data_IF_478533160917
#
_entry.id   IF_478533160917
#
_cell.length_a   1.000
_cell.length_b   1.000
_cell.length_c   1.000
_cell.angle_alpha   90.00
_cell.angle_beta   90.00
_cell.angle_gamma   90.00
#
_symmetry.space_group_name_H-M   'P 1'
#
loop_
_entity.id
_entity.type
_entity.pdbx_description
1 polymer ?
#
# COMPACT_ATOMS: atom_id res chain seq x y z
N UNK A 1 -1.90 25.25 -16.08
CA UNK A 1 -1.30 24.14 -15.36
C UNK A 1 -0.27 23.21 -16.01
N UNK A 2 1.24 23.51 -15.61
CA UNK A 2 1.95 22.76 -16.28
C UNK A 2 2.13 21.53 -16.40
N UNK A 3 3.05 20.81 -17.26
CA UNK A 3 3.13 19.55 -16.96
C UNK A 3 3.73 19.30 -15.83
N UNK A 4 4.56 19.94 -15.24
CA UNK A 4 5.58 19.79 -14.11
C UNK A 4 4.52 19.63 -13.15
N UNK A 5 3.56 20.35 -12.67
CA UNK A 5 2.58 20.71 -11.74
C UNK A 5 1.46 19.38 -11.56
N UNK A 6 1.27 18.94 -12.59
CA UNK A 6 0.47 17.62 -13.00
C UNK A 6 1.34 16.55 -12.02
N UNK A 7 2.29 16.54 -12.80
CA UNK A 7 3.48 15.29 -11.99
C UNK A 7 3.72 15.47 -10.70
N UNK A 8 3.64 16.90 -10.42
CA UNK A 8 4.18 17.10 -8.97
C UNK A 8 2.68 16.43 -7.64
N UNK A 9 1.54 16.88 -8.67
CA UNK A 9 0.32 16.63 -8.01
C UNK A 9 0.32 14.99 -7.56
N UNK A 10 0.18 14.33 -8.91
CA UNK A 10 0.12 12.99 -8.90
C UNK A 10 1.23 12.01 -8.14
N UNK A 11 2.43 12.78 -8.12
CA UNK A 11 3.39 12.04 -7.26
C UNK A 11 2.98 12.02 -5.36
N UNK A 12 2.33 13.57 -5.12
CA UNK A 12 1.60 13.71 -3.26
C UNK A 12 0.62 12.78 -3.55
N UNK A 13 -0.39 12.57 -4.24
CA UNK A 13 -1.31 11.75 -4.45
C UNK A 13 -0.61 9.97 -3.72
N UNK A 14 0.17 9.64 -4.82
CA UNK A 14 0.89 8.27 -4.73
C UNK A 14 1.30 8.32 -3.42
N UNK A 15 2.44 8.92 -3.09
CA UNK A 15 2.97 8.81 -1.64
C UNK A 15 1.61 8.88 -0.76
N UNK A 16 0.76 9.66 -0.36
CA UNK A 16 -0.61 10.24 0.48
C UNK A 16 -1.50 8.67 0.17
N UNK A 17 -1.04 7.95 -0.59
CA UNK A 17 -1.97 6.60 -0.99
C UNK A 17 -1.24 5.91 -0.40
N UNK A 18 0.43 5.11 -1.08
CA UNK A 18 1.27 4.42 0.45
C UNK A 18 1.18 4.62 1.88
N UNK A 19 0.94 6.32 2.00
CA UNK A 19 1.31 6.16 3.71
C UNK A 19 -0.18 5.62 4.23
N UNK A 20 -1.39 5.60 3.53
CA UNK A 20 -2.47 4.91 3.88
C UNK A 20 -2.88 3.52 3.91
N UNK A 21 -2.10 2.89 2.97
CA UNK A 21 -2.08 1.60 2.71
C UNK A 21 -1.39 0.91 4.06
N UNK A 22 0.27 1.79 4.15
CA UNK A 22 0.95 1.33 5.49
C UNK A 22 0.11 1.18 6.79
N UNK A 23 -0.12 2.93 7.14
CA UNK A 23 -1.18 2.60 8.35
C UNK A 23 -2.18 1.87 8.35
N UNK A 24 -3.06 1.26 7.29
CA UNK A 24 -3.63 0.65 7.48
C UNK A 24 -3.19 -1.45 7.83
N UNK A 25 -2.31 -1.36 7.11
CA UNK A 25 -1.65 -2.53 7.45
C UNK A 25 -1.09 -3.00 8.37
N UNK A 26 -0.54 -2.04 9.19
CA UNK A 26 -0.21 -1.92 10.51
C UNK A 26 -1.42 -2.01 11.91
N UNK A 27 -2.42 -1.70 11.55
CA UNK A 27 -3.48 -1.36 12.36
C UNK A 27 -3.76 -2.98 12.52
N UNK A 28 -4.16 -3.43 11.43
CA UNK A 28 -4.66 -5.01 11.08
C UNK A 28 -3.81 -6.05 11.27
N UNK A 29 -2.11 -5.81 11.57
CA UNK A 29 -1.29 -7.11 11.67
C UNK A 29 -1.34 -6.86 13.20
N UNK A 30 -1.46 -5.63 14.10
CA UNK A 30 -1.58 -5.48 15.16
C UNK A 30 -2.75 -5.86 15.71
N UNK A 31 -3.90 -5.92 15.19
CA UNK A 31 -5.59 -6.83 15.18
C UNK A 31 -5.39 -8.20 14.99
N UNK A 32 -4.46 -8.58 14.18
CA UNK A 32 -4.32 -10.20 13.96
C UNK A 32 -3.72 -10.95 15.08
N UNK A 33 -2.41 -10.05 15.75
CA UNK A 33 -1.70 -10.74 16.69
C UNK A 33 -2.79 -10.31 18.07
N UNK A 34 -4.20 -10.07 18.32
CA UNK A 34 -4.49 -10.02 19.76
C UNK A 34 -5.19 -11.36 19.87
N UNK A 35 -4.77 -11.55 21.14
CA UNK A 35 -5.16 -13.09 21.27
C UNK A 35 -6.52 -13.27 21.83
N UNK A 36 -7.34 -12.27 20.98
CA UNK A 36 -9.35 -12.42 21.47
C UNK A 36 -9.78 -12.28 19.89
N UNK A 37 -8.73 -11.88 19.12
CA UNK A 37 -9.57 -11.45 17.68
C UNK A 37 -10.41 -12.81 17.53
N UNK A 38 -11.18 -12.91 17.14
CA UNK A 38 -12.46 -13.64 16.38
C UNK A 38 -11.70 -14.55 15.04
N UNK A 39 -11.59 -15.63 14.74
CA UNK A 39 -11.52 -16.81 13.35
C UNK A 39 -11.65 -16.20 12.46
N UNK A 40 -12.83 -15.62 11.94
CA UNK A 40 -13.29 -15.12 11.23
C UNK A 40 -12.92 -14.01 10.65
N UNK A 41 -12.76 -12.55 11.87
CA UNK A 41 -12.08 -11.97 11.76
C UNK A 41 -10.25 -12.20 11.38
N UNK A 42 -9.80 -12.80 11.68
CA UNK A 42 -8.14 -13.40 11.02
C UNK A 42 -8.16 -13.86 10.08
N UNK A 43 -9.15 -14.49 10.09
CA UNK A 43 -9.33 -15.02 8.10
C UNK A 43 -9.64 -13.75 7.36
N UNK A 44 -10.51 -12.91 7.75
CA UNK A 44 -10.65 -11.37 6.82
C UNK A 44 -9.46 -10.65 6.73
N UNK A 45 -8.80 -10.28 8.01
CA UNK A 45 -7.68 -9.41 8.08
C UNK A 45 -6.50 -9.94 7.29
N UNK A 46 -6.41 -11.20 6.86
CA UNK A 46 -4.93 -11.80 6.36
C UNK A 46 -5.79 -11.27 4.31
N UNK A 47 -6.66 -11.92 4.12
CA UNK A 47 -7.32 -10.99 3.06
C UNK A 47 -7.26 -9.59 3.17
N UNK A 48 -7.76 -8.91 3.56
CA UNK A 48 -7.28 -7.16 3.56
C UNK A 48 -6.03 -7.30 3.40
N UNK A 49 -4.90 -7.51 4.22
CA UNK A 49 -3.80 -7.53 4.32
C UNK A 49 -2.72 -7.79 2.80
N UNK A 50 -3.55 -8.94 1.95
CA UNK A 50 -3.14 -9.15 0.67
C UNK A 50 -3.86 -8.44 -0.09
N UNK A 51 -5.10 -7.54 0.16
CA UNK A 51 -5.55 -6.80 -1.13
C UNK A 51 -4.52 -5.73 -1.03
N UNK A 52 -4.56 -5.07 0.52
CA UNK A 52 -2.90 -3.96 0.94
C UNK A 52 -1.95 -4.44 -0.26
N UNK A 53 -1.64 -5.22 -0.11
CA UNK A 53 0.21 -5.55 -0.70
C UNK A 53 -0.51 -5.21 -2.64
N UNK A 54 -1.48 -5.83 -2.77
CA UNK A 54 -1.17 -5.74 -4.43
C UNK A 54 -1.59 -4.32 -4.49
N UNK A 55 -2.44 -3.80 -3.84
CA UNK A 55 -2.90 -2.34 -4.15
C UNK A 55 -1.01 -1.41 -4.07
N UNK A 56 -0.81 -1.52 -3.08
CA UNK A 56 1.20 -1.46 -2.87
C UNK A 56 1.77 -1.44 -4.00
N UNK A 57 1.43 -2.86 -4.85
CA UNK A 57 2.68 -3.33 -5.80
C UNK A 57 1.91 -2.54 -6.86
N UNK A 58 0.48 -2.66 -7.57
CA UNK A 58 0.46 -1.61 -8.72
C UNK A 58 0.59 -0.55 -8.13
N UNK A 59 0.66 0.36 -7.08
CA UNK A 59 0.73 1.85 -7.11
C UNK A 59 2.48 2.10 -7.48
N UNK A 60 2.83 1.84 -6.75
CA UNK A 60 5.08 1.17 -6.82
C UNK A 60 5.29 0.91 -8.61
N UNK A 61 4.36 -0.23 -9.08
CA UNK A 61 4.56 -0.32 -10.55
C UNK A 61 4.86 0.69 -11.52
N UNK A 62 3.62 1.65 -11.22
CA UNK A 62 2.89 3.13 -11.97
C UNK A 62 4.43 4.13 -11.76
N UNK A 63 4.81 4.03 -10.48
CA UNK A 63 6.42 4.71 -10.58
C UNK A 63 7.18 4.42 -11.26
N UNK A 64 7.61 3.11 -11.77
CA UNK A 64 8.84 2.66 -11.94
C UNK A 64 8.46 2.15 -13.75
N UNK A 65 7.68 2.67 -14.76
CA UNK A 65 7.60 2.75 -15.85
C UNK A 65 8.91 4.28 -16.20
N UNK A 66 9.02 4.99 -15.70
CA UNK A 66 10.15 6.15 -15.48
C UNK A 66 11.21 5.77 -15.12
N UNK A 67 12.07 4.80 -15.02
CA UNK A 67 13.45 4.89 -14.78
C UNK A 67 13.70 3.73 -13.58
N UNK A 68 14.66 2.63 -14.32
CA UNK A 68 15.48 1.82 -12.91
C UNK A 68 15.28 1.07 -12.75
N UNK A 69 15.92 -0.38 -13.06
CA UNK A 69 16.04 -1.81 -12.87
C UNK A 69 16.02 -2.33 -11.80
N UNK A 70 15.22 -3.51 -11.78
CA UNK A 70 15.79 -4.65 -10.52
C UNK A 70 16.42 -4.11 -9.81
N UNK A 71 15.82 -4.06 -8.20
CA UNK A 71 16.44 -4.65 -7.11
C UNK A 71 15.79 -5.99 -6.49
N UNK A 72 16.49 -7.09 -6.65
CA UNK A 72 15.70 -8.25 -5.60
C UNK A 72 16.45 -8.09 -4.75
N UNK A 73 15.42 -8.18 -2.87
CA UNK A 73 15.67 -7.85 -1.42
C UNK A 73 14.32 -8.62 -0.93
#
# INVERSE_FOLDING_TARGET
>A
MNEKDIFAFEEDQTRRRLLQIARTHVKLALEYGKPHTLLERQAWIKQEIERLREERDQLMRCETEEGTDLIPG
#
